data_IF_862392783495
#
_entry.id   IF_862392783495
#
_cell.length_a   1.000
_cell.length_b   1.000
_cell.length_c   1.000
_cell.angle_alpha   90.00
_cell.angle_beta   90.00
_cell.angle_gamma   90.00
#
_symmetry.space_group_name_H-M   'P 1'
#
loop_
_entity.id
_entity.type
_entity.pdbx_description
1 polymer ?
#
# COMPACT_ATOMS: atom_id res chain seq x y z
N UNK A 1 -3.84 -4.74 21.52
CA UNK A 1 -3.95 -4.01 19.84
C UNK A 1 -4.12 -1.98 20.76
N UNK A 2 -3.69 -1.44 20.26
CA UNK A 2 -3.98 -0.30 20.92
C UNK A 2 -5.42 0.54 20.43
N UNK A 3 -5.86 0.82 21.34
CA UNK A 3 -7.20 1.70 20.79
C UNK A 3 -6.94 2.94 20.47
N UNK A 4 -5.92 3.06 20.22
CA UNK A 4 -5.52 4.38 19.75
C UNK A 4 -4.91 4.60 18.12
N UNK A 5 -4.57 3.28 17.72
CA UNK A 5 -3.85 3.32 16.64
C UNK A 5 -4.81 3.19 15.33
N UNK A 6 -5.88 3.14 15.35
CA UNK A 6 -6.82 3.35 14.06
C UNK A 6 -7.04 1.43 13.70
N UNK A 7 -5.53 0.96 13.76
CA UNK A 7 -6.41 -0.87 13.37
C UNK A 7 -7.11 -1.26 13.45
N UNK A 8 -8.27 -1.17 14.39
CA UNK A 8 -9.43 -1.20 14.61
C UNK A 8 -10.36 -0.83 13.81
N UNK A 9 -10.03 0.46 13.42
CA UNK A 9 -11.15 0.74 12.33
C UNK A 9 -11.24 0.50 10.92
N UNK A 10 -10.16 -0.50 10.74
CA UNK A 10 -9.81 -0.50 9.51
C UNK A 10 -9.90 -2.07 9.31
N UNK A 11 -9.29 -2.42 10.05
CA UNK A 11 -9.15 -4.13 9.97
C UNK A 11 -9.97 -5.11 10.72
N UNK A 12 -10.30 -6.26 10.11
CA UNK A 12 -10.92 -7.48 11.30
C UNK A 12 -10.20 -7.59 11.79
N UNK A 13 -10.24 -7.41 13.17
CA UNK A 13 -9.75 -8.06 14.13
C UNK A 13 -10.16 -9.99 15.12
N UNK A 14 -11.03 -9.75 14.55
CA UNK A 14 -11.17 -11.14 14.78
C UNK A 14 -10.82 -11.99 13.52
N UNK A 15 -10.60 -11.69 13.11
CA UNK A 15 -10.17 -12.43 11.88
C UNK A 15 -8.47 -12.47 11.90
N UNK A 16 -8.01 -11.55 12.23
CA UNK A 16 -6.52 -11.38 12.46
C UNK A 16 -6.40 -12.00 13.43
N UNK A 17 -6.55 -12.18 14.62
CA UNK A 17 -6.37 -13.04 15.78
C UNK A 17 -6.55 -14.38 15.63
N UNK A 18 -8.00 -14.90 14.93
CA UNK A 18 -7.75 -16.30 14.50
C UNK A 18 -7.26 -16.87 13.91
N UNK A 19 -6.25 -15.95 13.00
CA UNK A 19 -5.67 -16.44 11.82
C UNK A 19 -4.53 -16.91 12.26
N UNK A 20 -3.98 -16.13 13.29
CA UNK A 20 -2.57 -16.28 14.10
C UNK A 20 -2.35 -16.97 15.35
N UNK A 21 -3.34 -17.86 15.70
CA UNK A 21 -3.70 -18.18 17.20
C UNK A 21 -2.38 -19.44 17.41
N UNK A 22 -1.66 -19.72 16.46
CA UNK A 22 -0.94 -20.55 16.62
C UNK A 22 0.66 -19.95 16.67
N UNK A 23 0.64 -19.06 15.83
CA UNK A 23 2.09 -18.38 15.72
C UNK A 23 2.21 -17.17 16.87
N UNK A 24 1.31 -16.47 17.02
CA UNK A 24 1.14 -15.78 18.19
C UNK A 24 0.14 -15.28 19.18
N UNK A 25 0.45 -15.62 20.53
CA UNK A 25 -0.95 -14.57 21.01
C UNK A 25 -0.69 -13.66 21.33
N UNK A 26 -2.12 -12.65 20.81
CA UNK A 26 -2.31 -11.46 20.51
C UNK A 26 -3.80 -11.40 21.80
N UNK A 27 -2.85 -10.21 22.36
CA UNK A 27 -3.50 -9.40 23.15
C UNK A 27 -4.61 -8.05 22.86
N UNK A 28 -6.18 -8.23 23.34
CA UNK A 28 -6.65 -6.28 22.95
C UNK A 28 -6.06 -5.50 23.76
N UNK A 29 -5.46 -6.13 25.58
CA UNK A 29 -5.06 -4.96 26.08
C UNK A 29 -3.82 -5.40 26.73
N UNK A 30 -3.25 -4.51 27.00
CA UNK A 30 -2.17 -5.15 28.31
C UNK A 30 -3.01 -5.25 29.67
N UNK A 31 -2.65 -6.30 30.06
CA UNK A 31 -3.06 -6.62 31.80
C UNK A 31 -2.46 -5.77 32.75
N UNK A 32 -3.92 -5.66 34.09
CA UNK A 32 -3.90 -4.79 35.39
C UNK A 32 -3.03 -5.21 36.04
N UNK A 33 -2.64 -4.64 36.92
CA UNK A 33 -1.78 -4.72 38.13
C UNK A 33 -2.90 -4.22 39.32
N UNK A 34 -2.28 -4.70 40.43
CA UNK A 34 -2.68 -4.51 41.73
C UNK A 34 -2.20 -3.77 42.32
N UNK A 35 -1.72 -2.71 42.61
CA UNK A 35 -0.65 -1.71 43.63
C UNK A 35 -1.58 -1.08 44.50
N UNK A 36 -0.83 -0.88 45.56
CA UNK A 36 -1.78 -0.42 46.97
C UNK A 36 -3.33 -0.66 47.19
N UNK A 37 -3.70 -2.01 47.07
CA UNK A 37 -5.36 -2.55 46.96
C UNK A 37 -5.89 -1.83 45.56
N UNK A 38 -5.15 -0.96 44.63
CA UNK A 38 -5.77 -0.63 43.56
C UNK A 38 -5.38 -0.74 41.96
N UNK A 39 -6.52 -1.30 41.20
CA UNK A 39 -5.67 -1.80 40.03
C UNK A 39 -5.87 -0.57 38.83
N UNK A 40 -4.66 -0.88 38.51
CA UNK A 40 -4.06 0.01 37.65
C UNK A 40 -3.93 -0.44 36.42
N UNK A 41 -3.40 0.42 35.08
CA UNK A 41 -3.21 -0.66 33.65
C UNK A 41 -1.54 -0.34 34.10
N UNK A 42 -0.90 -1.64 33.26
CA UNK A 42 0.41 -1.43 33.52
C UNK A 42 1.08 -0.98 32.43
N UNK A 43 2.08 0.15 33.03
CA UNK A 43 2.21 1.07 31.52
C UNK A 43 3.44 0.91 30.72
N UNK A 44 3.58 0.62 29.91
CA UNK A 44 4.38 -0.10 28.86
C UNK A 44 5.62 0.53 28.59
N UNK A 45 6.98 -0.01 28.96
CA UNK A 45 8.36 0.52 29.00
C UNK A 45 8.40 0.97 27.45
N UNK A 46 8.66 2.04 27.10
CA UNK A 46 8.79 2.78 25.47
C UNK A 46 10.52 2.86 25.27
N UNK A 47 10.26 1.74 24.14
CA UNK A 47 12.28 1.35 23.59
C UNK A 47 11.96 1.46 22.27
N UNK A 48 12.77 2.55 21.60
CA UNK A 48 13.09 3.04 20.52
C UNK A 48 14.14 1.83 19.64
N UNK A 49 13.57 0.77 18.75
CA UNK A 49 14.52 -0.29 17.67
C UNK A 49 14.84 0.72 17.25
N UNK A 50 16.55 0.40 16.98
CA UNK A 50 17.19 0.90 15.49
C UNK A 50 16.32 0.41 14.35
N UNK A 51 16.83 1.09 13.36
CA UNK A 51 16.56 0.90 11.68
C UNK A 51 16.84 -0.25 11.67
N UNK A 52 16.25 -1.52 10.57
CA UNK A 52 16.29 -2.56 10.07
C UNK A 52 16.81 -3.32 11.56
N UNK A 53 16.68 -3.39 12.42
CA UNK A 53 17.25 -3.86 13.46
C UNK A 53 16.99 -5.63 13.17
N UNK A 54 18.37 -6.11 13.52
CA UNK A 54 18.56 -7.67 13.87
C UNK A 54 17.42 -8.46 14.87
N UNK A 55 17.30 -9.63 14.73
CA UNK A 55 16.05 -10.59 15.43
C UNK A 55 16.87 -10.78 16.84
N UNK A 56 18.38 -10.62 16.59
CA UNK A 56 18.99 -10.67 17.99
C UNK A 56 18.69 -9.26 18.60
N UNK A 57 18.35 -8.15 18.32
CA UNK A 57 18.25 -6.98 19.10
C UNK A 57 16.98 -7.41 19.58
N UNK A 58 15.51 -8.21 19.29
CA UNK A 58 14.13 -8.38 20.08
C UNK A 58 14.85 -9.31 20.95
N UNK A 59 15.66 -10.43 20.71
CA UNK A 59 15.90 -11.48 21.56
C UNK A 59 16.93 -11.13 22.54
N UNK A 60 17.40 -9.77 22.95
CA UNK A 60 18.46 -9.64 23.81
C UNK A 60 17.99 -8.67 24.22
N UNK A 61 17.92 -7.07 23.92
CA UNK A 61 17.97 -5.44 24.29
C UNK A 61 16.47 -5.56 24.69
N UNK A 62 15.47 -5.79 23.64
CA UNK A 62 13.93 -5.62 23.58
C UNK A 62 13.38 -6.82 24.62
N UNK A 63 13.87 -7.77 24.88
CA UNK A 63 13.35 -8.92 25.68
C UNK A 63 14.19 -8.60 27.12
N UNK A 64 15.31 -7.67 27.35
CA UNK A 64 15.72 -7.96 29.16
C UNK A 64 14.61 -6.81 29.54
N UNK A 65 14.49 -5.53 28.50
CA UNK A 65 13.84 -4.55 29.02
C UNK A 65 11.75 -5.23 29.05
N UNK A 66 11.25 -6.12 28.41
CA UNK A 66 10.46 -6.72 28.62
C UNK A 66 10.26 -7.81 29.93
N UNK A 67 11.27 -8.04 30.48
CA UNK A 67 11.25 -9.03 31.43
C UNK A 67 11.19 -8.20 32.31
N UNK A 68 12.20 -6.68 32.54
CA UNK A 68 12.25 -5.98 34.03
C UNK A 68 10.96 -5.03 33.71
N UNK A 69 10.12 -4.71 33.09
CA UNK A 69 8.65 -3.82 33.20
C UNK A 69 7.45 -4.61 32.52
N UNK A 70 7.53 -5.67 32.29
CA UNK A 70 6.93 -6.48 32.48
C UNK A 70 6.04 -6.37 30.76
N UNK A 71 5.87 -5.29 30.35
CA UNK A 71 5.31 -4.70 28.68
C UNK A 71 6.26 -3.83 28.43
N UNK A 72 6.76 -3.76 27.27
CA UNK A 72 6.92 -2.68 26.26
C UNK A 72 6.25 -1.85 25.46
N UNK A 73 6.34 -0.64 24.72
CA UNK A 73 5.61 -0.05 23.56
C UNK A 73 7.04 0.23 22.34
N UNK A 74 7.20 -0.65 21.17
CA UNK A 74 7.89 -0.36 20.49
C UNK A 74 7.64 1.02 19.75
N UNK A 75 8.22 2.07 19.80
CA UNK A 75 8.28 3.22 18.86
C UNK A 75 9.26 4.26 18.44
N UNK A 76 9.56 4.57 17.12
CA UNK A 76 8.52 4.56 15.87
C UNK A 76 8.51 3.42 15.41
N UNK A 77 7.37 2.25 14.49
CA UNK A 77 7.08 1.32 13.58
C UNK A 77 7.91 1.16 12.68
N UNK A 78 8.41 2.91 11.71
CA UNK A 78 8.88 1.88 10.53
C UNK A 78 10.08 1.51 10.65
N UNK A 79 10.55 0.40 9.83
CA UNK A 79 11.52 -0.12 9.32
C UNK A 79 12.12 -0.86 10.12
N UNK A 80 11.70 -1.35 11.35
CA UNK A 80 12.19 -1.65 12.32
C UNK A 80 12.67 -3.29 12.20
N UNK A 81 12.09 -4.12 11.86
CA UNK A 81 12.94 -5.22 11.14
C UNK A 81 13.76 -5.51 10.27
N UNK A 82 15.02 -6.45 10.31
CA UNK A 82 15.80 -6.46 9.36
C UNK A 82 14.93 -6.96 7.91
N UNK A 83 15.10 -6.49 6.80
CA UNK A 83 14.56 -7.21 5.73
C UNK A 83 15.10 -8.24 5.40
N UNK A 84 16.31 -8.82 5.07
CA UNK A 84 16.94 -10.21 4.85
C UNK A 84 17.16 -10.63 6.62
N UNK A 85 15.94 -11.56 6.49
CA UNK A 85 16.30 -13.16 7.61
C UNK A 85 16.40 -14.01 7.08
N UNK A 86 17.34 -15.13 7.80
CA UNK A 86 17.48 -16.49 7.49
C UNK A 86 16.65 -17.46 8.51
N UNK A 87 15.93 -16.94 9.42
CA UNK A 87 14.71 -17.71 9.49
C UNK A 87 13.54 -17.55 8.82
N UNK A 88 13.42 -19.50 8.40
CA UNK A 88 12.07 -19.49 7.96
C UNK A 88 10.75 -19.01 8.42
N UNK A 89 10.72 -19.64 9.68
CA UNK A 89 9.82 -19.67 10.43
C UNK A 89 9.04 -17.86 10.47
N UNK A 90 10.11 -17.30 10.46
CA UNK A 90 9.66 -15.43 10.80
C UNK A 90 9.58 -15.56 9.60
N UNK A 91 10.34 -15.57 8.41
CA UNK A 91 9.98 -15.65 7.19
C UNK A 91 8.01 -16.06 7.14
N UNK A 92 7.93 -16.92 6.92
CA UNK A 92 6.31 -17.70 7.10
C UNK A 92 5.34 -16.60 7.80
N UNK A 93 6.09 -16.63 9.17
CA UNK A 93 5.26 -15.63 9.69
C UNK A 93 4.66 -14.15 8.95
N UNK A 94 5.76 -13.48 8.17
CA UNK A 94 5.70 -12.27 8.08
C UNK A 94 4.88 -12.18 6.42
N UNK A 95 5.27 -13.48 5.63
CA UNK A 95 4.26 -13.84 4.76
C UNK A 95 2.78 -13.94 5.40
N UNK A 96 2.39 -14.71 6.66
CA UNK A 96 0.91 -14.75 6.79
C UNK A 96 0.25 -13.77 7.87
N UNK A 97 1.19 -13.12 8.15
CA UNK A 97 0.95 -11.71 8.52
C UNK A 97 0.43 -10.57 6.87
N UNK A 98 1.34 -10.71 6.33
CA UNK A 98 0.43 -9.49 5.40
C UNK A 98 -0.08 -10.09 4.88
N UNK A 99 -0.73 -11.40 4.31
CA UNK A 99 -1.37 -11.46 3.06
C UNK A 99 -2.39 -12.40 3.26
N UNK A 100 -2.66 -12.86 4.69
CA UNK A 100 -3.44 -13.94 5.36
C UNK A 100 -4.23 -13.42 6.44
N UNK A 101 -3.78 -12.77 7.15
CA UNK A 101 -4.02 -12.06 8.54
C UNK A 101 -4.67 -10.78 8.64
N UNK A 102 -4.10 -10.05 7.89
CA UNK A 102 -4.49 -8.67 7.56
C UNK A 102 -5.65 -8.40 6.81
N UNK A 103 -6.66 -8.57 6.95
CA UNK A 103 -8.00 -8.35 6.24
C UNK A 103 -8.52 -7.68 6.42
N UNK A 104 -9.32 -6.41 5.94
CA UNK A 104 -9.79 -5.36 5.48
C UNK A 104 -11.49 -5.59 6.86
N UNK A 105 -11.87 -4.77 7.10
CA UNK A 105 -13.49 -5.06 7.73
C UNK A 105 -14.20 -5.32 6.31
N UNK A 106 -15.07 -5.96 6.68
CA UNK A 106 -16.28 -6.55 5.33
C UNK A 106 -17.02 -5.45 5.10
N UNK A 107 -17.47 -4.55 5.53
CA UNK A 107 -18.10 -3.43 4.89
C UNK A 107 -17.12 -2.44 3.75
N UNK A 108 -15.71 -2.18 3.97
CA UNK A 108 -15.01 -1.76 3.27
C UNK A 108 -14.72 -2.90 2.16
N UNK A 109 -13.99 -4.26 2.68
CA UNK A 109 -14.50 -5.27 1.83
C UNK A 109 -15.84 -5.34 0.50
N UNK A 110 -16.97 -5.15 0.62
CA UNK A 110 -18.00 -5.01 0.30
C UNK A 110 -17.75 -3.59 -0.96
N UNK A 111 -17.54 -2.80 -0.15
CA UNK A 111 -17.86 -1.34 -0.82
C UNK A 111 -16.33 -1.46 -2.37
N UNK A 112 -15.44 -2.00 -1.88
CA UNK A 112 -14.36 -2.34 -2.97
C UNK A 112 -14.35 -3.25 -3.84
N UNK A 113 -15.78 -4.93 -3.45
CA UNK A 113 -15.84 -5.10 -4.23
C UNK A 113 -16.95 -4.52 -5.51
N UNK A 114 -17.92 -4.06 -5.16
CA UNK A 114 -18.88 -3.07 -5.68
C UNK A 114 -18.14 -2.23 -6.63
N UNK A 115 -17.40 -1.72 -6.25
CA UNK A 115 -16.42 -0.44 -6.78
C UNK A 115 -15.91 -1.47 -8.19
N UNK A 116 -15.39 -1.92 -8.48
CA UNK A 116 -14.47 -3.28 -8.82
C UNK A 116 -15.65 -4.05 -9.86
N UNK A 117 -16.34 -4.48 -9.34
CA UNK A 117 -17.38 -5.04 -10.49
C UNK A 117 -18.21 -4.09 -11.24
N UNK A 118 -18.41 -2.83 -10.52
CA UNK A 118 -19.19 -2.11 -11.39
C UNK A 118 -17.72 -1.68 -12.60
N UNK A 119 -17.10 -0.72 -12.53
CA UNK A 119 -15.59 -0.87 -13.13
C UNK A 119 -15.59 -1.66 -14.19
N UNK A 120 -15.17 -3.68 -13.99
CA UNK A 120 -15.11 -4.49 -14.48
C UNK A 120 -16.79 -4.56 -15.74
N UNK A 121 -17.49 -4.14 -15.13
CA UNK A 121 -18.96 -4.50 -16.36
C UNK A 121 -18.59 -3.42 -17.56
N UNK A 122 -17.91 -2.27 -17.45
CA UNK A 122 -17.38 -1.17 -18.04
C UNK A 122 -16.46 -1.67 -19.18
N UNK A 123 -15.78 -2.65 -18.66
CA UNK A 123 -14.26 -3.28 -19.59
C UNK A 123 -13.13 -3.15 -18.15
N UNK A 124 -12.16 -3.51 -18.83
CA UNK A 124 -11.15 -3.57 -18.67
C UNK A 124 -10.26 -2.06 -18.37
N UNK A 125 -10.05 -1.86 -16.68
CA UNK A 125 -9.45 -0.68 -15.75
C UNK A 125 -8.09 -0.61 -15.32
N UNK A 126 -7.13 0.26 -15.15
CA UNK A 126 -5.88 0.88 -14.70
C UNK A 126 -6.48 1.26 -13.48
N UNK A 127 -5.41 1.62 -12.09
CA UNK A 127 -5.34 2.22 -11.42
C UNK A 127 -4.20 2.71 -11.06
N UNK A 128 -4.34 3.91 -10.74
CA UNK A 128 -3.06 4.40 -10.20
C UNK A 128 -3.11 5.27 -9.04
N UNK A 129 -1.81 5.20 -8.25
CA UNK A 129 -1.95 5.79 -6.82
C UNK A 129 -1.16 7.14 -7.11
N UNK A 130 -1.77 8.41 -7.15
CA UNK A 130 -1.17 9.39 -7.51
C UNK A 130 -0.39 10.61 -5.98
N UNK A 131 0.31 10.14 -5.64
CA UNK A 131 0.94 10.96 -4.55
C UNK A 131 1.38 11.99 -4.53
N UNK A 132 0.97 12.99 -4.79
CA UNK A 132 0.84 14.48 -4.88
C UNK A 132 0.23 15.61 -4.03
N UNK A 133 0.06 15.01 -2.53
CA UNK A 133 -0.65 15.90 -1.28
C UNK A 133 0.78 17.33 -0.73
N UNK A 134 0.38 17.96 -0.17
CA UNK A 134 1.38 18.88 0.38
C UNK A 134 2.46 18.27 1.39
N UNK A 135 2.07 17.35 1.97
CA UNK A 135 2.97 16.48 3.28
C UNK A 135 4.21 15.99 2.24
N UNK A 136 4.02 15.35 1.06
CA UNK A 136 5.05 14.68 -0.13
C UNK A 136 5.38 15.18 -0.50
N UNK A 137 5.02 16.16 -1.08
CA UNK A 137 5.86 17.88 -1.94
C UNK A 137 6.68 18.59 -0.96
N UNK A 138 6.64 18.36 -0.11
CA UNK A 138 7.21 19.50 1.35
C UNK A 138 8.43 18.25 1.59
N UNK A 139 8.18 17.03 1.81
CA UNK A 139 9.04 16.44 1.71
C UNK A 139 10.26 15.93 1.15
N UNK A 140 9.56 16.10 -0.08
CA UNK A 140 10.77 16.18 -1.47
C UNK A 140 11.01 17.01 -1.33
N UNK A 141 10.86 17.78 -1.31
CA UNK A 141 11.54 19.10 -1.81
C UNK A 141 11.49 19.79 -3.24
N UNK A 142 10.27 18.88 -4.04
CA UNK A 142 10.55 19.77 -5.29
C UNK A 142 9.34 20.56 -5.63
N UNK A 143 9.72 21.59 -5.08
CA UNK A 143 8.80 23.18 -5.08
C UNK A 143 8.39 23.94 -6.27
N UNK A 144 9.73 23.71 -7.32
CA UNK A 144 10.10 24.93 -8.19
C UNK A 144 9.12 25.04 -9.35
N UNK A 145 7.95 24.00 -9.58
CA UNK A 145 7.09 23.52 -10.60
C UNK A 145 5.53 24.63 -9.75
N UNK A 146 5.74 25.08 -8.59
CA UNK A 146 4.54 25.65 -7.92
C UNK A 146 5.00 27.31 -8.03
N UNK A 147 3.65 28.23 -7.60
CA UNK A 147 3.68 29.97 -7.91
C UNK A 147 4.59 29.98 -6.52
N UNK A 148 4.96 30.89 -6.62
CA UNK A 148 5.68 32.00 -5.46
C UNK A 148 4.74 32.00 -4.22
N UNK A 149 3.52 31.84 -4.07
CA UNK A 149 2.62 31.72 -3.32
C UNK A 149 2.20 30.46 -2.54
N UNK A 150 2.30 29.43 -3.77
CA UNK A 150 1.99 28.03 -2.85
C UNK A 150 3.48 27.68 -2.52
N UNK A 151 4.36 27.80 -3.01
CA UNK A 151 5.86 27.31 -2.74
C UNK A 151 6.11 27.76 -1.27
N UNK A 152 5.68 28.92 -0.82
CA UNK A 152 5.77 29.68 0.52
C UNK A 152 4.94 28.78 1.23
N UNK A 153 4.07 28.20 1.03
CA UNK A 153 3.02 27.35 1.51
C UNK A 153 3.81 26.19 2.23
N UNK A 154 4.01 24.98 0.89
CA UNK A 154 5.09 23.91 1.31
C UNK A 154 6.22 24.40 1.59
N UNK A 155 7.17 25.30 2.36
CA UNK A 155 8.84 25.80 2.57
C UNK A 155 8.16 25.97 4.28
N UNK A 156 6.69 26.75 4.40
CA UNK A 156 6.65 26.59 5.62
C UNK A 156 5.99 25.34 6.24
N UNK A 157 5.46 24.49 5.94
CA UNK A 157 5.05 23.40 5.95
C UNK A 157 6.17 22.31 6.33
N UNK A 158 6.76 22.38 5.70
CA UNK A 158 8.74 21.79 5.64
C UNK A 158 8.78 22.27 7.09
N UNK A 159 9.59 23.04 6.89
CA UNK A 159 9.55 23.83 8.57
C UNK A 159 9.14 23.06 9.45
N UNK A 160 8.07 22.99 9.94
CA UNK A 160 7.09 22.66 10.68
C UNK A 160 7.34 21.50 11.20
N UNK A 161 7.27 20.55 9.96
CA UNK A 161 7.18 18.86 10.16
C UNK A 161 8.21 18.00 9.82
N UNK A 162 9.46 18.67 9.48
CA UNK A 162 10.80 17.87 8.78
C UNK A 162 11.66 18.59 9.32
N UNK A 163 12.81 17.74 9.14
CA UNK A 163 14.29 18.09 9.70
C UNK A 163 14.68 18.83 8.53
N UNK A 164 15.24 19.98 8.81
CA UNK A 164 15.92 21.31 8.45
C UNK A 164 16.89 20.37 7.28
N UNK A 165 17.08 20.58 5.99
CA UNK A 165 17.66 20.10 4.97
C UNK A 165 17.77 20.80 4.05
N UNK A 166 18.99 21.38 3.25
CA UNK A 166 19.23 21.75 1.57
C UNK A 166 18.30 20.33 0.78
N UNK A 167 17.38 21.37 -0.09
CA UNK A 167 16.52 20.65 -1.38
C UNK A 167 16.84 21.47 -2.39
N UNK A 168 17.76 21.53 -3.31
CA UNK A 168 17.80 21.45 -4.52
C UNK A 168 16.38 21.28 -5.67
N UNK A 169 15.60 21.39 -5.85
CA UNK A 169 15.19 21.07 -7.00
C UNK A 169 15.27 20.05 -7.86
N UNK A 170 16.22 20.22 -8.81
CA UNK A 170 17.05 20.03 -9.64
C UNK A 170 17.40 18.61 -9.81
N UNK A 171 18.47 18.91 -8.56
CA UNK A 171 18.97 17.42 -8.05
C UNK A 171 18.09 16.63 -7.61
N UNK A 172 17.31 16.91 -6.86
CA UNK A 172 15.98 15.82 -6.52
C UNK A 172 15.49 15.50 -7.54
N UNK A 173 15.34 15.95 -8.71
CA UNK A 173 14.62 15.17 -9.66
C UNK A 173 15.47 14.45 -10.51
N UNK A 174 16.60 14.83 -10.26
CA UNK A 174 17.53 13.89 -11.60
C UNK A 174 17.95 12.80 -10.65
N UNK A 175 17.87 12.73 -8.94
CA UNK A 175 17.95 11.37 -8.82
C UNK A 175 16.18 10.81 -8.71
N UNK A 176 15.37 11.19 -8.84
CA UNK A 176 14.43 10.50 -8.72
C UNK A 176 13.25 10.48 -7.67
N UNK A 177 13.54 11.75 -6.80
CA UNK A 177 13.17 12.09 -5.19
C UNK A 177 12.06 12.84 -5.56
N UNK A 178 11.40 13.72 -6.69
CA UNK A 178 10.38 14.41 -6.50
C UNK A 178 9.32 13.21 -7.31
N UNK A 179 7.81 13.20 -6.85
CA UNK A 179 6.62 12.41 -7.31
C UNK A 179 6.23 13.08 -8.49
N UNK A 180 5.91 12.31 -9.42
CA UNK A 180 5.16 12.48 -11.13
C UNK A 180 3.85 13.46 -10.71
N UNK A 181 4.05 15.04 -11.77
CA UNK A 181 2.85 15.37 -11.66
C UNK A 181 1.76 14.95 -12.75
N UNK A 182 0.66 14.73 -12.21
CA UNK A 182 -0.73 14.09 -13.21
C UNK A 182 -0.18 14.50 -14.83
N UNK A 183 0.26 15.68 -15.11
CA UNK A 183 0.63 15.56 -16.76
C UNK A 183 1.96 14.81 -17.22
N UNK A 184 2.80 14.90 -16.33
CA UNK A 184 3.69 13.68 -16.75
C UNK A 184 3.39 12.27 -16.80
N UNK A 185 2.58 11.77 -15.91
CA UNK A 185 1.54 11.01 -15.92
C UNK A 185 0.69 10.30 -17.02
N UNK A 186 -0.08 10.94 -17.14
CA UNK A 186 -0.36 11.25 -18.75
C UNK A 186 0.49 11.01 -20.09
N UNK A 187 1.35 11.60 -19.90
CA UNK A 187 2.42 11.90 -20.88
C UNK A 187 3.29 10.07 -20.92
N UNK A 188 3.50 9.74 -20.16
CA UNK A 188 4.02 8.74 -19.66
C UNK A 188 2.83 7.53 -20.55
N UNK A 189 1.77 7.37 -19.97
CA UNK A 189 0.65 6.30 -20.37
C UNK A 189 0.30 6.80 -22.40
N UNK A 190 0.56 7.64 -22.54
CA UNK A 190 0.46 8.06 -24.03
C UNK A 190 1.34 7.23 -24.47
N UNK A 191 2.34 7.81 -24.06
CA UNK A 191 3.62 6.76 -24.90
C UNK A 191 3.76 5.38 -24.89
N UNK A 192 3.30 4.95 -23.51
CA UNK A 192 2.84 3.53 -23.94
C UNK A 192 1.35 3.44 -24.27
N UNK A 193 0.97 3.46 -25.07
CA UNK A 193 0.07 3.55 -26.13
C UNK A 193 -1.38 3.53 -25.21
N UNK A 194 -1.62 4.10 -24.08
CA UNK A 194 -2.92 4.82 -23.63
C UNK A 194 -3.39 5.50 -24.19
N UNK A 195 -5.08 5.62 -24.25
CA UNK A 195 -5.80 6.33 -25.13
C UNK A 195 -6.92 7.02 -24.11
N UNK A 196 -7.36 7.72 -24.77
CA UNK A 196 -8.85 8.60 -24.08
C UNK A 196 -9.70 7.53 -23.75
N UNK A 197 -10.07 6.67 -23.92
CA UNK A 197 -10.57 5.43 -24.03
C UNK A 197 -10.36 4.52 -22.48
N UNK A 198 -9.42 4.45 -22.32
CA UNK A 198 -8.44 3.87 -20.98
C UNK A 198 -9.67 4.16 -19.42
N UNK A 199 -10.41 3.64 -18.94
CA UNK A 199 -10.72 3.36 -17.51
C UNK A 199 -9.99 3.50 -16.79
N UNK A 200 -9.75 4.76 -15.89
CA UNK A 200 -8.46 4.50 -15.00
C UNK A 200 -9.24 4.82 -13.64
N UNK A 201 -9.20 4.35 -12.66
CA UNK A 201 -9.39 4.77 -11.05
C UNK A 201 -8.07 5.33 -10.30
N UNK A 202 -8.56 6.28 -10.12
CA UNK A 202 -7.54 7.24 -8.89
C UNK A 202 -7.98 7.21 -7.98
N UNK A 203 -6.67 6.51 -7.09
CA UNK A 203 -6.13 6.37 -5.71
C UNK A 203 -5.50 7.55 -5.57
N UNK A 204 -6.05 9.10 -4.39
CA UNK A 204 -4.87 10.34 -4.54
C UNK A 204 -5.63 10.36 -3.02
N UNK A 205 -5.03 11.16 -2.12
CA UNK A 205 -4.97 12.31 -1.19
C UNK A 205 -5.39 13.38 -1.97
N UNK A 206 -5.84 14.43 -0.92
CA UNK A 206 -5.83 16.00 -1.48
C UNK A 206 -4.46 16.23 -2.27
N UNK A 207 -4.94 16.67 -3.28
CA UNK A 207 -3.93 17.14 -4.81
C UNK A 207 -3.54 18.56 -4.32
N UNK A 208 -2.03 18.97 -4.11
CA UNK A 208 -2.11 20.18 -3.73
C UNK A 208 -1.52 20.52 -5.08
N UNK A 209 -2.46 22.09 -5.60
CA UNK A 209 -2.51 22.94 -6.22
C UNK A 209 -3.79 22.38 -7.42
N UNK A 210 -4.27 21.39 -6.77
CA UNK A 210 -5.85 20.63 -6.96
C UNK A 210 -6.14 20.87 -8.43
N UNK A 211 -7.15 21.24 -9.01
CA UNK A 211 -7.77 21.20 -10.39
C UNK A 211 -6.36 22.03 -11.25
N UNK A 212 -5.40 22.89 -11.24
CA UNK A 212 -4.45 23.48 -12.30
C UNK A 212 -3.63 21.57 -12.84
N UNK A 213 -3.37 21.20 -11.93
CA UNK A 213 -2.72 20.06 -12.26
C UNK A 213 -3.01 19.17 -12.64
N UNK A 214 -4.60 18.86 -12.36
CA UNK A 214 -5.49 17.55 -12.95
C UNK A 214 -6.10 17.93 -14.08
N UNK A 215 -6.11 19.61 -14.76
CA UNK A 215 -5.86 19.49 -15.53
C UNK A 215 -5.84 18.91 -17.40
N UNK A 216 -4.67 18.57 -17.42
CA UNK A 216 -3.81 18.21 -18.41
C UNK A 216 -4.25 16.87 -18.24
N UNK A 217 -3.98 16.30 -16.90
CA UNK A 217 -4.50 14.78 -17.05
C UNK A 217 -5.80 14.69 -17.52
N UNK A 218 -6.55 15.01 -16.97
CA UNK A 218 -8.13 14.55 -17.35
C UNK A 218 -8.46 14.86 -18.94
N UNK A 219 -7.81 15.94 -19.36
CA UNK A 219 -8.02 16.03 -21.25
C UNK A 219 -6.88 14.91 -21.76
N UNK A 220 -6.30 14.44 -20.99
CA UNK A 220 -5.72 13.31 -21.70
C UNK A 220 -6.83 12.17 -21.44
N UNK A 221 -7.21 12.04 -20.36
CA UNK A 221 -7.62 10.45 -19.75
C UNK A 221 -9.42 11.38 -19.13
N UNK A 222 -10.72 11.21 -20.11
CA UNK A 222 -11.65 11.92 -19.25
C UNK A 222 -12.16 10.88 -18.38
N UNK A 223 -12.16 9.45 -18.96
CA UNK A 223 -12.66 8.10 -18.19
C UNK A 223 -11.85 7.90 -16.52
N UNK A 224 -12.29 9.05 -16.09
CA UNK A 224 -11.16 9.52 -14.47
C UNK A 224 -11.88 8.90 -13.40
N UNK A 225 -12.15 8.05 -12.40
CA UNK A 225 -13.33 7.54 -11.21
C UNK A 225 -12.05 7.67 -9.98
N UNK A 226 -12.79 7.27 -8.91
CA UNK A 226 -12.44 7.13 -7.59
C UNK A 226 -13.57 6.87 -6.66
N UNK A 227 -13.15 6.25 -5.15
CA UNK A 227 -13.87 5.68 -4.26
C UNK A 227 -15.75 6.49 -4.34
N UNK A 228 -15.06 8.10 -4.28
CA UNK A 228 -16.28 8.78 -4.27
C UNK A 228 -17.15 9.01 -5.28
N UNK A 229 -16.49 8.59 -6.78
CA UNK A 229 -17.51 9.06 -7.57
C UNK A 229 -18.13 7.40 -8.12
N UNK A 230 -17.17 6.40 -7.70
CA UNK A 230 -18.41 5.10 -7.60
C UNK A 230 -18.97 4.20 -6.80
N UNK A 231 -18.50 4.65 -5.88
CA UNK A 231 -19.13 3.96 -4.32
C UNK A 231 -20.29 4.21 -4.07
N UNK A 232 -21.04 3.14 -3.49
CA UNK A 232 -22.19 3.20 -2.52
C UNK A 232 -22.36 4.86 -1.85
N UNK A 233 -22.94 5.66 -1.53
CA UNK A 233 -22.55 6.63 -0.90
C UNK A 233 -22.43 6.42 0.32
N UNK A 234 -21.48 7.75 1.10
CA UNK A 234 -20.45 7.81 1.90
C UNK A 234 -20.26 6.02 2.90
N UNK A 235 -19.13 6.21 2.79
CA UNK A 235 -18.16 4.83 3.92
C UNK A 235 -18.57 5.83 5.14
N UNK A 236 -18.21 4.84 6.39
CA UNK A 236 -18.76 5.06 7.94
C UNK A 236 -17.94 5.70 8.25
N UNK A 237 -18.35 7.16 8.96
CA UNK A 237 -17.20 7.89 9.27
C UNK A 237 -16.01 7.49 10.37
N UNK A 238 -16.80 6.45 11.57
CA UNK A 238 -16.18 6.01 12.43
C UNK A 238 -14.46 5.61 11.88
N UNK A 239 -14.00 5.32 11.01
CA UNK A 239 -12.80 4.97 10.61
C UNK A 239 -11.72 6.13 10.48
N UNK A 240 -11.75 7.08 11.19
CA UNK A 240 -10.84 8.46 11.28
C UNK A 240 -10.92 8.47 9.78
N UNK A 241 -11.37 8.53 8.96
CA UNK A 241 -11.64 9.38 7.58
C UNK A 241 -9.77 8.39 7.14
N UNK A 242 -9.87 7.00 7.29
CA UNK A 242 -8.67 6.19 6.86
C UNK A 242 -9.68 4.79 5.86
N UNK A 243 -11.24 4.94 6.10
CA UNK A 243 -11.93 3.67 5.36
C UNK A 243 -11.73 4.24 3.58
N UNK A 244 -11.43 5.26 3.23
CA UNK A 244 -11.57 5.69 1.90
C UNK A 244 -10.03 5.09 1.37
N UNK A 245 -9.27 5.14 1.57
CA UNK A 245 -7.43 4.89 1.38
C UNK A 245 -7.59 3.25 1.74
N UNK A 246 -8.27 2.53 2.34
CA UNK A 246 -8.80 0.95 2.43
C UNK A 246 -9.20 0.50 1.32
N UNK A 247 -10.45 1.41 1.19
CA UNK A 247 -11.15 0.82 -0.09
C UNK A 247 -9.85 1.14 -1.77
N UNK A 248 -9.60 2.35 -1.97
CA UNK A 248 -8.36 2.82 -2.68
C UNK A 248 -7.55 1.43 -2.82
N UNK A 249 -6.75 1.08 -1.90
CA UNK A 249 -5.86 -0.23 -1.64
C UNK A 249 -6.39 -1.51 -2.41
N UNK A 250 -7.83 -1.90 -2.19
CA UNK A 250 -8.43 -2.84 -2.82
C UNK A 250 -8.48 -2.86 -3.85
N UNK A 251 -9.23 -1.61 -4.49
CA UNK A 251 -9.82 -1.48 -6.23
C UNK A 251 -8.13 -1.49 -6.68
N UNK A 252 -7.20 -0.74 -6.41
CA UNK A 252 -6.11 -0.68 -6.59
C UNK A 252 -5.14 -2.34 -6.88
N UNK A 253 -5.60 -2.79 -5.87
CA UNK A 253 -5.08 -4.61 -5.80
C UNK A 253 -5.78 -5.14 -6.90
N UNK A 254 -7.08 -5.09 -7.16
CA UNK A 254 -7.60 -5.88 -8.39
C UNK A 254 -8.03 -4.99 -9.47
N UNK A 255 -7.22 -4.30 -9.56
CA UNK A 255 -7.29 -3.50 -10.82
C UNK A 255 -6.41 -4.31 -11.93
N UNK A 256 -6.50 -4.02 -13.44
CA UNK A 256 -6.03 -5.36 -14.61
C UNK A 256 -4.39 -4.34 -14.36
N UNK A 257 -4.10 -2.72 -14.32
CA UNK A 257 -2.82 -2.32 -13.94
C UNK A 257 -2.83 -1.36 -13.34
N UNK A 258 -1.46 -2.32 -11.98
CA UNK A 258 -1.38 -0.81 -11.16
C UNK A 258 -0.16 0.04 -11.57
N UNK A 259 -0.16 1.52 -11.51
CA UNK A 259 0.67 2.31 -11.76
C UNK A 259 1.31 3.66 -10.25
N UNK A 260 2.16 3.03 -9.68
CA UNK A 260 2.03 4.16 -8.69
C UNK A 260 3.33 5.51 -9.18
N UNK A 261 2.62 6.90 -8.78
CA UNK A 261 3.60 8.01 -9.33
C UNK A 261 5.08 8.09 -8.28
N UNK A 262 4.65 7.81 -7.32
CA UNK A 262 5.81 8.09 -5.84
C UNK A 262 5.87 6.42 -5.30
N UNK A 263 6.81 5.65 -5.73
CA UNK A 263 7.42 4.62 -4.68
C UNK A 263 8.59 5.11 -3.37
N UNK A 264 8.50 6.30 -3.40
CA UNK A 264 9.43 6.85 -2.15
C UNK A 264 9.01 5.64 -0.59
N UNK A 265 9.41 7.19 0.60
CA UNK A 265 8.29 6.19 1.47
C UNK A 265 7.31 5.91 1.44
N UNK A 266 6.14 5.98 0.76
CA UNK A 266 5.33 5.45 0.04
C UNK A 266 5.02 4.18 0.88
N UNK A 267 4.22 4.14 1.89
CA UNK A 267 3.76 2.57 2.25
C UNK A 267 2.91 2.10 1.51
N UNK A 268 1.69 2.98 1.28
CA UNK A 268 0.56 2.71 0.29
C UNK A 268 1.55 2.25 -1.40
N UNK A 269 1.98 2.39 -1.73
CA UNK A 269 2.53 2.24 -3.59
C UNK A 269 3.33 0.87 -2.89
N UNK A 270 4.48 1.14 -2.26
CA UNK A 270 5.09 -0.87 -1.49
C UNK A 270 4.10 -1.68 -1.08
N UNK A 271 3.37 -1.42 -0.08
CA UNK A 271 2.54 -2.35 0.41
C UNK A 271 1.94 -3.29 -0.86
N UNK A 272 1.28 -2.34 -1.68
CA UNK A 272 0.39 -2.40 -2.96
C UNK A 272 1.30 -3.68 -4.16
N UNK A 273 1.84 -3.07 -4.62
CA UNK A 273 3.16 -3.78 -5.37
C UNK A 273 3.46 -5.24 -4.46
N UNK A 274 3.84 -4.96 -3.22
CA UNK A 274 3.84 -6.09 -2.86
C UNK A 274 3.17 -7.30 -2.91
N UNK A 275 2.20 -6.88 -2.55
CA UNK A 275 0.43 -7.43 -2.64
C UNK A 275 -0.01 -8.21 -3.73
N UNK A 276 0.50 -7.21 -4.94
CA UNK A 276 -0.33 -7.46 -6.40
C UNK A 276 0.70 -8.71 -6.69
N UNK A 277 1.96 -8.72 -6.08
CA UNK A 277 3.26 -9.66 -6.45
C UNK A 277 2.63 -10.64 -6.05
N UNK A 278 2.17 -10.43 -4.40
CA UNK A 278 1.83 -12.04 -3.66
C UNK A 278 0.44 -12.94 -4.68
N UNK A 279 -0.08 -12.00 -5.01
CA UNK A 279 -1.61 -12.48 -5.78
C UNK A 279 -1.60 -12.88 -7.24
N UNK A 280 -0.47 -12.95 -7.61
CA UNK A 280 -0.53 -13.86 -8.77
C UNK A 280 0.52 -13.18 -9.89
N UNK A 281 1.58 -12.32 -9.22
CA UNK A 281 2.52 -11.49 -10.48
C UNK A 281 1.49 -10.17 -10.87
N UNK A 282 0.59 -9.75 -10.25
CA UNK A 282 -0.11 -8.91 -11.23
C UNK A 282 0.31 -7.79 -11.83
N UNK A 283 0.05 -6.96 -12.87
CA UNK A 283 0.78 -6.26 -13.79
C UNK A 283 0.72 -4.88 -13.19
N UNK A 284 2.40 -4.66 -13.00
CA UNK A 284 2.34 -2.95 -11.81
C UNK A 284 3.40 -2.66 -13.42
N UNK A 285 2.86 -1.53 -13.32
CA UNK A 285 4.39 -0.83 -14.28
C UNK A 285 4.55 0.76 -13.02
N UNK A 286 5.84 0.51 -12.76
CA UNK A 286 6.65 1.50 -12.18
C UNK A 286 7.84 2.14 -12.95
N UNK A 287 7.07 3.35 -13.21
CA UNK A 287 7.81 4.42 -13.69
C UNK A 287 8.97 4.49 -13.53
N UNK A 288 10.51 4.71 -14.16
CA UNK A 288 11.80 5.04 -13.39
C UNK A 288 11.86 6.56 -13.51
N UNK A 289 11.36 6.87 -12.05
CA UNK A 289 11.21 8.31 -12.42
C UNK A 289 13.03 9.16 -12.55
N UNK A 290 13.98 8.31 -12.24
CA UNK A 290 15.27 8.91 -12.00
C UNK A 290 15.77 9.01 -13.56
N UNK A 291 15.37 7.99 -14.10
CA UNK A 291 15.54 7.81 -15.95
C UNK A 291 14.72 8.59 -16.55
N UNK A 292 13.56 8.95 -16.23
CA UNK A 292 12.52 10.02 -17.23
C UNK A 292 12.78 11.27 -16.56
N UNK A 293 13.63 11.78 -15.53
CA UNK A 293 13.45 13.05 -15.28
C UNK A 293 14.38 13.79 -16.39
N UNK A 294 15.99 13.78 -16.80
CA UNK A 294 15.88 14.28 -18.34
C UNK A 294 14.94 14.92 -19.27
N UNK A 295 14.59 13.97 -19.88
CA UNK A 295 13.71 13.66 -21.03
C UNK A 295 12.41 14.51 -20.27
N UNK A 296 11.79 14.67 -19.27
CA UNK A 296 10.78 15.83 -18.78
C UNK A 296 11.36 17.20 -18.77
N UNK A 297 12.48 17.28 -18.44
CA UNK A 297 13.66 18.38 -17.91
C UNK A 297 13.87 18.70 -18.84
N UNK A 298 14.37 18.32 -20.44
CA UNK A 298 14.24 18.60 -21.67
C UNK A 298 13.05 19.33 -22.48
N UNK A 299 11.73 18.47 -21.87
CA UNK A 299 10.52 19.14 -22.29
C UNK A 299 10.15 20.59 -21.76
N UNK A 300 10.63 20.77 -20.17
CA UNK A 300 10.73 21.91 -19.77
C UNK A 300 10.90 23.16 -20.70
N UNK A 301 11.94 23.01 -20.96
CA UNK A 301 12.85 24.09 -21.85
C UNK A 301 12.52 23.90 -23.13
N UNK A 302 11.55 23.41 -24.06
CA UNK A 302 11.36 23.24 -25.32
C UNK A 302 11.24 22.02 -25.82
N UNK A 303 12.33 21.25 -25.62
CA UNK A 303 12.80 20.15 -26.45
C UNK A 303 11.97 18.99 -26.59
N UNK A 304 11.24 18.68 -27.71
CA UNK A 304 10.19 17.92 -27.48
C UNK A 304 10.46 16.65 -28.70
N UNK A 305 11.51 16.70 -29.27
CA UNK A 305 12.08 16.16 -30.20
C UNK A 305 12.61 14.70 -29.69
N UNK A 306 11.79 13.87 -30.31
CA UNK A 306 11.80 12.28 -29.80
C UNK A 306 11.20 11.75 -28.21
N UNK A 307 10.23 12.95 -27.97
CA UNK A 307 9.71 12.86 -26.58
C UNK A 307 8.87 11.12 -26.10
N UNK A 308 8.48 11.36 -27.39
CA UNK A 308 7.61 9.86 -26.99
C UNK A 308 8.35 8.59 -27.08
N UNK A 309 8.86 8.12 -27.99
CA UNK A 309 10.18 6.76 -27.99
C UNK A 309 10.99 7.31 -26.61
N UNK A 310 11.51 8.43 -26.19
CA UNK A 310 12.57 8.04 -25.39
C UNK A 310 12.08 7.52 -24.33
N UNK A 311 10.47 7.84 -24.26
CA UNK A 311 9.95 7.77 -23.02
C UNK A 311 9.78 6.28 -22.56
N UNK A 312 9.04 5.83 -23.94
CA UNK A 312 8.95 4.31 -24.21
C UNK A 312 9.93 3.29 -23.92
N UNK A 313 11.43 4.26 -24.61
CA UNK A 313 12.67 3.19 -23.99
C UNK A 313 12.85 2.99 -22.71
N UNK A 314 12.42 4.29 -21.90
CA UNK A 314 12.93 3.58 -20.13
C UNK A 314 11.98 2.63 -19.86
N UNK A 315 10.38 2.83 -20.39
CA UNK A 315 9.62 2.19 -19.45
C UNK A 315 9.60 0.67 -19.97
N UNK A 316 10.04 0.43 -20.73
CA UNK A 316 10.55 -1.50 -21.65
C UNK A 316 11.41 -1.83 -20.63
N UNK A 317 12.18 -1.35 -20.04
CA UNK A 317 13.20 -1.69 -18.76
C UNK A 317 12.84 -1.92 -17.10
N UNK A 318 11.20 -1.30 -17.01
CA UNK A 318 10.82 -1.39 -15.84
C UNK A 318 10.01 -2.71 -15.89
N UNK A 319 9.94 -3.42 -14.78
CA UNK A 319 9.30 -4.98 -14.31
C UNK A 319 8.18 -5.02 -14.37
N UNK A 320 7.47 -5.57 -15.22
CA UNK A 320 6.02 -5.47 -15.18
C UNK A 320 5.29 -6.68 -14.13
N UNK A 321 5.48 -6.25 -13.08
CA UNK A 321 4.40 -7.27 -12.31
C UNK A 321 4.86 -8.95 -12.13
N UNK A 322 6.35 -9.37 -12.83
CA UNK A 322 7.00 -10.43 -12.74
C UNK A 322 7.73 -10.89 -11.13
N UNK A 323 8.02 -11.98 -10.93
CA UNK A 323 9.28 -12.88 -10.04
C UNK A 323 10.23 -12.13 -10.35
N UNK A 324 11.21 -11.13 -9.57
CA UNK A 324 12.37 -11.00 -9.43
C UNK A 324 13.13 -11.11 -7.94
N UNK A 325 14.58 -11.19 -8.37
CA UNK A 325 15.60 -11.72 -7.33
C UNK A 325 15.40 -9.68 -6.28
N UNK A 326 14.81 -9.68 -4.96
CA UNK A 326 15.09 -8.76 -4.29
C UNK A 326 16.68 -8.20 -4.60
N UNK A 327 16.99 -7.09 -5.30
CA UNK A 327 18.05 -6.02 -4.95
C UNK A 327 18.31 -5.00 -3.48
N UNK A 328 18.72 -4.99 -2.59
CA UNK A 328 18.53 -4.19 -1.39
C UNK A 328 19.14 -2.67 -2.31
N UNK A 329 17.99 -1.53 -1.55
CA UNK A 329 17.47 -1.40 -0.28
C UNK A 329 16.03 -2.26 -0.78
N UNK A 330 15.62 -2.78 -1.98
CA UNK A 330 14.30 -3.17 -1.93
C UNK A 330 13.67 -3.80 -0.77
N UNK A 331 12.38 -3.20 -0.13
CA UNK A 331 11.54 -3.80 1.33
C UNK A 331 11.14 -4.92 0.82
N UNK A 332 11.15 -6.36 1.65
CA UNK A 332 10.42 -7.70 1.59
C UNK A 332 8.82 -7.08 1.43
N UNK A 333 8.34 -6.06 2.01
CA UNK A 333 6.82 -5.64 1.73
C UNK A 333 6.68 -5.07 -0.05
N UNK A 334 7.58 -4.78 -0.30
CA UNK A 334 7.15 -4.46 -1.65
C UNK A 334 7.84 -5.66 -2.49
N UNK A 335 8.83 -6.77 -2.04
CA UNK A 335 9.06 -8.05 -2.73
C UNK A 335 9.14 -8.99 -2.08
N UNK A 336 8.74 -9.68 -1.83
CA UNK A 336 8.72 -11.28 -1.32
C UNK A 336 8.51 -12.13 -1.32
N UNK A 337 9.14 -12.09 -3.10
CA UNK A 337 10.47 -13.18 -3.41
C UNK A 337 11.53 -13.46 -3.32
N UNK A 338 11.97 -14.46 -3.35
CA UNK A 338 11.30 -15.77 -3.18
C UNK A 338 10.36 -16.32 -1.47
N UNK A 339 10.44 -15.95 -0.39
CA UNK A 339 10.05 -16.00 0.94
C UNK A 339 8.50 -16.67 0.75
N UNK A 340 7.66 -16.30 0.49
CA UNK A 340 6.37 -16.04 0.35
C UNK A 340 5.76 -16.97 -0.66
N UNK A 341 6.85 -17.47 -1.44
CA UNK A 341 6.16 -18.47 -2.33
C UNK A 341 6.55 -19.67 -2.80
N UNK A 342 6.11 -20.83 -2.55
CA UNK A 342 6.17 -22.11 -2.94
C UNK A 342 7.98 -22.24 -4.31
N UNK A 343 8.60 -22.76 -4.42
CA UNK A 343 9.63 -23.07 -5.61
C UNK A 343 8.88 -24.68 -6.11
N UNK A 344 9.17 -24.08 -7.13
CA UNK A 344 9.24 -25.66 -8.34
C UNK A 344 10.31 -26.59 -8.00
N UNK A 345 11.32 -26.11 -8.15
CA UNK A 345 12.87 -27.00 -7.71
C UNK A 345 13.22 -26.35 -6.38
N UNK A 346 12.89 -26.78 -5.30
CA UNK A 346 13.70 -25.91 -4.01
C UNK A 346 14.40 -27.07 -3.41
N UNK A 347 15.46 -26.30 -3.00
CA UNK A 347 16.73 -27.39 -1.59
C UNK A 347 15.88 -27.71 -0.93
N UNK A 348 14.64 -27.44 -0.45
CA UNK A 348 14.18 -28.14 0.94
C UNK A 348 12.84 -28.20 0.35
N UNK A 349 12.51 -29.74 0.72
CA UNK A 349 11.19 -30.41 0.56
C UNK A 349 9.83 -29.41 0.94
N UNK A 350 10.53 -28.59 2.04
CA UNK A 350 9.20 -27.41 2.97
C UNK A 350 8.89 -26.72 2.33
N UNK A 351 9.71 -26.29 1.17
CA UNK A 351 9.08 -24.76 -0.04
C UNK A 351 8.48 -25.56 -1.62
N UNK A 352 8.43 -26.70 -1.09
CA UNK A 352 8.13 -27.21 -2.73
C UNK A 352 6.43 -26.55 -3.49
N UNK A 353 6.25 -26.66 -4.11
CA UNK A 353 4.71 -25.90 -4.86
C UNK A 353 4.04 -27.29 -4.71
N UNK A 354 3.08 -27.03 -4.11
CA UNK A 354 1.52 -27.80 -4.04
C UNK A 354 1.58 -28.57 -5.55
N UNK A 355 1.36 -29.66 -5.84
CA UNK A 355 1.23 -30.30 -7.34
C UNK A 355 -0.41 -29.77 -7.88
N UNK A 356 -1.11 -29.19 -7.19
CA UNK A 356 -2.19 -28.73 -7.46
C UNK A 356 -2.33 -27.27 -7.58
N UNK A 357 -3.02 -26.90 -8.85
CA UNK A 357 -3.40 -25.30 -9.06
C UNK A 357 -3.80 -24.54 -7.95
N UNK A 358 -3.10 -23.64 -7.50
CA UNK A 358 -3.45 -22.84 -6.87
C UNK A 358 -4.86 -21.64 -6.83
N UNK A 359 -4.49 -21.61 -8.13
CA UNK A 359 -5.74 -20.53 -8.69
C UNK A 359 -7.27 -21.22 -8.47
N UNK A 360 -7.33 -22.69 -8.59
CA UNK A 360 -8.70 -23.08 -8.83
C UNK A 360 -8.76 -22.73 -7.13
N UNK A 361 -8.19 -22.94 -6.02
CA UNK A 361 -8.67 -22.80 -4.94
C UNK A 361 -9.03 -21.76 -4.34
N UNK A 362 -8.21 -20.87 -5.02
CA UNK A 362 -8.46 -18.97 -4.62
C UNK A 362 -9.93 -18.84 -5.09
N UNK A 363 -9.68 -18.45 -6.40
CA UNK A 363 -11.34 -18.65 -6.83
C UNK A 363 -12.70 -19.41 -6.13
N UNK A 364 -12.31 -20.49 -5.77
CA UNK A 364 -13.06 -21.50 -5.35
C UNK A 364 -13.39 -20.79 -3.20
N UNK A 365 -12.48 -20.05 -3.00
CA UNK A 365 -12.69 -19.67 -1.69
C UNK A 365 -13.59 -18.28 -2.62
N UNK A 366 -13.30 -17.28 -3.01
CA UNK A 366 -14.02 -16.33 -3.20
C UNK A 366 -16.00 -16.40 -3.71
N UNK A 367 -15.99 -17.21 -3.97
CA UNK A 367 -17.09 -18.27 -4.35
C UNK A 367 -17.86 -18.72 -2.85
N UNK A 368 -16.95 -19.22 -2.38
CA UNK A 368 -17.48 -19.81 -1.72
C UNK A 368 -17.99 -19.53 -0.50
N UNK A 369 -17.26 -17.91 0.15
CA UNK A 369 -18.06 -16.82 1.14
C UNK A 369 -19.51 -16.11 0.27
N UNK A 370 -19.70 -15.87 -1.28
CA UNK A 370 -20.68 -15.39 -1.45
C UNK A 370 -21.82 -16.87 -1.50
N UNK A 371 -21.32 -17.93 -1.51
CA UNK A 371 -22.45 -18.57 -1.47
C UNK A 371 -23.11 -19.17 -0.28
N UNK A 372 -22.28 -19.14 1.27
CA UNK A 372 -22.42 -19.23 2.71
C UNK A 372 -23.33 -18.14 3.12
N UNK A 373 -22.77 -16.71 2.48
CA UNK A 373 -23.64 -15.81 2.93
C UNK A 373 -25.24 -15.83 1.81
N UNK A 374 -25.25 -16.28 0.46
CA UNK A 374 -26.60 -16.91 0.15
C UNK A 374 -27.27 -17.84 0.78
N UNK A 375 -26.64 -18.51 1.65
CA UNK A 375 -27.34 -19.99 2.13
C UNK A 375 -27.79 -19.14 3.85
N UNK A 376 -27.01 -18.33 3.92
CA UNK A 376 -27.71 -17.66 5.40
C UNK A 376 -29.11 -16.96 5.03
N UNK A 377 -28.82 -16.35 3.97
CA UNK A 377 -30.30 -15.20 3.89
C UNK A 377 -31.16 -16.18 3.27
N UNK A 378 -31.27 -17.34 3.00
CA UNK A 378 -32.34 -18.34 2.66
C UNK A 378 -32.84 -18.69 4.16
N UNK A 379 -31.91 -18.96 4.73
CA UNK A 379 -32.30 -19.75 5.99
C UNK A 379 -32.73 -18.57 7.14
N UNK A 380 -32.52 -17.36 7.11
CA UNK A 380 -33.34 -16.66 7.40
C UNK A 380 -35.00 -16.24 7.34
N UNK A 381 -34.93 -16.32 5.96
CA UNK A 381 -36.28 -16.12 5.25
C UNK A 381 -37.31 -17.54 5.31
N UNK A 382 -37.07 -18.34 5.40
CA UNK A 382 -37.68 -19.41 5.84
C UNK A 382 -38.52 -19.77 7.44
N UNK A 383 -38.08 -19.02 8.58
CA UNK A 383 -38.50 -19.01 9.58
C UNK A 383 -40.04 -18.42 10.12
N UNK A 384 -40.54 -17.36 9.15
CA UNK A 384 -41.48 -16.60 9.39
C UNK A 384 -42.76 -16.91 8.65
N UNK A 385 -43.15 -17.94 8.70
CA UNK A 385 -44.76 -18.66 8.77
C UNK A 385 -45.23 -19.57 9.66
N UNK A 386 -45.21 -19.38 11.09
CA UNK A 386 -46.25 -20.46 11.53
C UNK A 386 -47.26 -19.03 12.55
N UNK A 387 -48.31 -19.24 11.87
CA UNK A 387 -49.35 -18.90 12.90
C UNK A 387 -50.87 -19.06 12.19
#
# INVERSE_FOLDING_TARGET
IHATSGFIGIYDVPHFIKTLKYDVRIATSVPDIITNGKTKKLKAYQIRPPRDAPVTWYTTVALEKMKSYGAIYLTPFSHRLAEDINDPEIQRLRCRVNYHALRFKPNIMKTSSEIVNKLRSEGHFMSIHLRFEMDMLAFAGCIDIFTPQEQKILIKYRKENFAEKELVYRERRLIGKCPLTPEEVGLILRALGFDNTTHIYLASGELFGGKRFMRPFKAMFPRLENHSSVGPGKLEENTRGLAGSAVDYMVCLLSDIFMPTYDGPSNFANNLIGHRLYYGFRTTITPNRKALAPIFMDREVGSTAGFEERVRQVMMKTYVGGPHKRIHPEPFYTNSWPECFCQENPRNHADKCPPDNIYEVLENQFRSEENEESIEVKATSQTVSIS
#
